data_IF_668890337816
#
_entry.id   IF_668890337816
#
_cell.length_a   1.000
_cell.length_b   1.000
_cell.length_c   1.000
_cell.angle_alpha   90.00
_cell.angle_beta   90.00
_cell.angle_gamma   90.00
#
_symmetry.space_group_name_H-M   'P 1'
#
loop_
_entity.id
_entity.type
_entity.pdbx_description
1 polymer ?
#
# COMPACT_ATOMS: atom_id res chain seq x y z
N UNK A 1 5.10 23.02 -5.86
CA UNK A 1 4.73 21.55 -5.44
C UNK A 1 3.16 21.35 -6.21
N UNK A 2 3.20 20.40 -7.20
CA UNK A 2 1.56 20.16 -7.82
C UNK A 2 0.65 18.68 -6.58
N UNK A 3 -0.62 19.65 -6.02
CA UNK A 3 -1.31 18.89 -5.39
C UNK A 3 -1.50 17.43 -6.23
N UNK A 4 -1.68 17.33 -6.98
CA UNK A 4 -2.64 16.36 -7.84
C UNK A 4 -0.91 15.55 -8.30
N UNK A 5 0.13 15.55 -8.13
CA UNK A 5 1.48 15.12 -8.73
C UNK A 5 1.25 13.84 -7.83
N UNK A 6 1.31 12.86 -7.87
CA UNK A 6 0.97 11.51 -7.52
C UNK A 6 2.70 11.05 -7.30
N UNK A 7 2.77 11.35 -5.78
CA UNK A 7 4.65 11.16 -5.11
C UNK A 7 4.62 9.42 -4.82
N UNK A 8 5.85 9.05 -5.48
CA UNK A 8 6.35 7.64 -5.77
C UNK A 8 7.25 7.66 -4.68
N UNK A 9 7.90 6.19 -4.29
CA UNK A 9 8.78 6.42 -3.35
C UNK A 9 10.09 4.82 -3.86
N UNK A 10 10.88 4.45 -3.71
CA UNK A 10 11.78 3.24 -4.12
C UNK A 10 11.64 2.80 -2.74
N UNK A 11 11.52 1.39 -2.46
CA UNK A 11 11.54 0.69 -1.38
C UNK A 11 12.73 0.18 -1.93
N UNK A 12 13.72 -0.26 -0.82
CA UNK A 12 14.67 -1.91 -1.22
C UNK A 12 14.12 -2.75 0.03
N UNK A 13 14.24 -3.51 -0.25
CA UNK A 13 13.71 -5.23 0.21
C UNK A 13 14.96 -5.49 1.05
N UNK A 14 15.69 -5.47 0.06
CA UNK A 14 17.06 -6.35 0.01
C UNK A 14 18.21 -5.59 -0.74
N UNK A 15 19.49 -5.79 -0.95
CA UNK A 15 20.49 -5.16 -1.53
C UNK A 15 20.45 -5.30 -2.54
N UNK A 16 19.46 -6.25 -3.28
CA UNK A 16 18.81 -6.84 -4.73
C UNK A 16 17.57 -6.55 -5.24
N UNK A 17 16.86 -5.99 -3.96
CA UNK A 17 15.49 -6.30 -4.74
C UNK A 17 14.87 -4.76 -4.33
N UNK A 18 13.83 -4.30 -4.88
CA UNK A 18 13.55 -2.91 -4.90
C UNK A 18 12.20 -3.61 -5.17
N UNK A 19 11.22 -2.20 -4.27
CA UNK A 19 10.03 -2.11 -5.06
C UNK A 19 9.41 -0.56 -4.99
N UNK A 20 8.92 0.00 -6.43
CA UNK A 20 7.97 1.56 -6.35
C UNK A 20 6.85 1.06 -6.16
N UNK A 21 6.40 2.25 -4.44
CA UNK A 21 5.42 2.47 -4.75
C UNK A 21 4.46 3.51 -4.53
N UNK A 22 3.28 4.41 -4.65
CA UNK A 22 2.68 5.23 -5.04
C UNK A 22 1.81 5.63 -3.76
N UNK A 23 2.17 6.71 -2.75
CA UNK A 23 1.01 7.01 -2.70
C UNK A 23 -0.35 7.35 -2.78
N UNK A 24 -1.31 6.53 -2.39
CA UNK A 24 -2.70 6.52 -2.26
C UNK A 24 -3.51 7.68 -2.48
N UNK A 25 -4.12 7.94 -3.43
CA UNK A 25 -5.20 9.01 -3.38
C UNK A 25 -6.23 9.01 -2.29
N UNK A 26 -6.48 10.19 -1.76
CA UNK A 26 -7.69 10.34 -0.90
C UNK A 26 -8.99 9.40 -1.10
N UNK A 27 -9.52 9.66 -2.62
CA UNK A 27 -10.10 8.62 -2.76
C UNK A 27 -9.94 6.99 -2.60
N UNK A 28 -9.00 6.83 -3.44
CA UNK A 28 -8.47 5.46 -2.88
C UNK A 28 -8.84 4.91 -1.34
N UNK A 29 -7.96 5.75 -0.66
CA UNK A 29 -8.27 5.46 1.02
C UNK A 29 -9.19 5.37 1.23
N UNK A 30 -10.04 6.30 0.97
CA UNK A 30 -11.73 5.83 1.57
C UNK A 30 -12.71 4.25 0.99
N UNK A 31 -11.94 4.23 -0.18
CA UNK A 31 -12.50 3.08 -1.01
C UNK A 31 -11.88 1.83 -0.20
N UNK A 32 -10.40 1.54 0.38
CA UNK A 32 -9.99 0.38 0.82
C UNK A 32 -10.48 0.56 2.14
N UNK A 33 -11.21 1.31 2.97
CA UNK A 33 -11.40 1.93 4.09
C UNK A 33 -13.10 0.77 4.17
N UNK A 34 -13.72 1.55 3.26
CA UNK A 34 -15.12 1.15 3.23
C UNK A 34 -14.89 -0.17 2.57
N UNK A 35 -14.53 -0.83 1.41
CA UNK A 35 -14.38 -2.40 1.21
C UNK A 35 -14.10 -3.23 2.40
N UNK A 36 -13.17 -2.61 3.49
CA UNK A 36 -12.66 -3.45 4.76
C UNK A 36 -14.16 -2.98 5.68
N UNK A 37 -14.99 -2.27 5.62
CA UNK A 37 -15.66 -2.16 6.54
C UNK A 37 -16.89 -3.41 6.11
N UNK A 38 -17.19 -3.95 6.83
CA UNK A 38 -19.09 -5.00 6.76
C UNK A 38 -19.45 -4.62 8.51
N UNK A 39 -20.47 -4.20 7.92
CA UNK A 39 -21.83 -3.84 8.77
C UNK A 39 -22.93 -5.00 8.68
N UNK A 40 -22.73 -5.56 9.93
CA UNK A 40 -23.35 -7.19 10.57
C UNK A 40 -24.68 -7.05 10.81
N UNK A 41 -25.80 -7.13 9.50
CA UNK A 41 -26.97 -6.51 10.06
C UNK A 41 -28.15 -7.02 10.82
N UNK A 42 -27.39 -8.76 11.70
CA UNK A 42 -28.10 -8.91 12.63
C UNK A 42 -27.33 -8.85 14.00
N UNK A 43 -25.90 -8.43 14.27
CA UNK A 43 -25.72 -7.49 15.55
C UNK A 43 -25.37 -6.59 15.24
N UNK A 44 -26.16 -5.83 14.24
CA UNK A 44 -26.05 -3.88 13.94
C UNK A 44 -24.24 -3.33 14.78
N UNK A 45 -23.72 -4.18 14.63
CA UNK A 45 -22.19 -3.85 14.56
C UNK A 45 -21.00 -4.01 13.04
N UNK A 46 -20.33 -3.07 13.12
CA UNK A 46 -19.33 -2.47 12.03
C UNK A 46 -18.21 -3.63 12.38
N UNK A 47 -17.51 -4.38 11.71
CA UNK A 47 -16.67 -5.29 11.66
C UNK A 47 -15.73 -4.63 10.47
N UNK A 48 -14.45 -4.86 11.07
CA UNK A 48 -13.35 -4.07 10.10
C UNK A 48 -12.25 -5.19 10.04
N UNK A 49 -12.73 -5.35 8.66
CA UNK A 49 -11.38 -6.49 8.06
C UNK A 49 -9.70 -5.78 7.92
N UNK A 50 -9.15 -5.89 8.75
CA UNK A 50 -7.63 -5.30 8.97
C UNK A 50 -6.89 -6.07 7.69
N UNK A 51 -6.62 -7.70 7.24
CA UNK A 51 -5.96 -7.87 6.75
C UNK A 51 -6.69 -8.06 4.82
N UNK A 52 -7.99 -7.44 4.90
CA UNK A 52 -8.53 -7.12 3.30
C UNK A 52 -8.22 -6.06 3.37
N UNK A 53 -8.05 -5.17 4.22
CA UNK A 53 -7.09 -3.30 4.34
C UNK A 53 -6.25 -3.75 3.61
N UNK A 54 -4.61 -4.18 4.38
CA UNK A 54 -3.90 -4.65 4.43
C UNK A 54 -3.58 -4.87 2.93
N UNK A 55 -3.96 -5.96 2.49
CA UNK A 55 -3.87 -6.56 0.71
C UNK A 55 -4.64 -5.43 -0.37
N UNK A 56 -5.55 -5.02 0.26
CA UNK A 56 -6.34 -3.75 -0.75
C UNK A 56 -5.41 -2.50 -1.17
N UNK A 57 -4.59 -2.27 0.37
CA UNK A 57 -3.46 -1.38 -0.07
C UNK A 57 -2.49 -1.66 -0.59
N UNK A 58 -1.58 -2.43 -0.20
CA UNK A 58 -0.68 -3.27 -1.03
C UNK A 58 -1.02 -3.17 -2.69
N UNK A 59 -2.17 -3.63 -3.09
CA UNK A 59 -2.60 -4.01 -4.29
C UNK A 59 -2.78 -2.84 -5.62
N UNK A 60 -3.24 -1.74 -4.72
CA UNK A 60 -3.16 -0.23 -5.24
C UNK A 60 -1.85 0.47 -5.22
N UNK A 61 -1.16 0.15 -4.31
CA UNK A 61 0.02 1.18 -3.92
C UNK A 61 1.02 0.62 -4.89
N UNK A 62 1.42 -0.90 -5.11
CA UNK A 62 2.88 -1.06 -5.73
C UNK A 62 2.69 -0.93 -6.76
N UNK A 63 3.72 -0.35 -8.24
CA UNK A 63 3.68 0.40 -9.44
C UNK A 63 4.72 -0.75 -10.38
N UNK A 64 5.82 -0.65 -9.43
CA UNK A 64 6.63 -1.28 -10.33
C UNK A 64 7.65 -2.24 -8.94
N UNK A 65 8.13 -3.24 -9.23
CA UNK A 65 9.02 -4.17 -8.51
C UNK A 65 10.45 -4.33 -9.57
N UNK A 66 11.76 -4.79 -8.83
CA UNK A 66 12.58 -5.13 -9.63
C UNK A 66 13.84 -5.92 -8.90
N UNK A 67 14.36 -7.19 -9.35
CA UNK A 67 15.15 -8.04 -8.86
C UNK A 67 14.98 -9.24 -8.74
N UNK A 68 16.21 -10.02 -8.37
CA UNK A 68 15.95 -11.43 -8.82
C UNK A 68 15.33 -12.13 -7.63
N UNK A 69 14.58 -11.52 -6.75
CA UNK A 69 13.21 -12.16 -5.84
C UNK A 69 11.93 -11.82 -6.17
N UNK A 70 11.71 -11.22 -7.70
CA UNK A 70 10.49 -11.24 -8.42
C UNK A 70 10.35 -11.94 -9.21
N UNK A 71 11.78 -12.34 -9.53
CA UNK A 71 11.47 -13.80 -10.79
C UNK A 71 10.86 -12.97 -12.16
N UNK A 72 11.22 -11.97 -12.36
CA UNK A 72 10.34 -11.28 -13.74
C UNK A 72 9.06 -11.48 -13.44
N UNK A 73 8.35 -11.55 -12.40
CA UNK A 73 6.77 -11.99 -12.52
C UNK A 73 6.56 -9.84 -12.55
N UNK A 74 5.34 -10.17 -13.08
CA UNK A 74 4.47 -8.38 -13.62
C UNK A 74 3.87 -8.56 -11.79
N UNK A 75 3.52 -6.82 -11.78
CA UNK A 75 3.01 -6.58 -10.60
C UNK A 75 1.28 -6.54 -10.64
N UNK A 76 0.82 -7.70 -9.74
CA UNK A 76 -0.11 -8.05 -10.59
C UNK A 76 -1.29 -8.50 -9.05
N UNK A 77 -2.69 -8.39 -8.28
CA UNK A 77 -2.91 -8.51 -7.39
C UNK A 77 -2.76 -9.84 -7.25
N UNK A 78 -2.49 -10.86 -7.76
CA UNK A 78 -2.12 -12.30 -7.39
C UNK A 78 -0.50 -12.59 -7.17
N UNK A 79 0.05 -12.06 -7.53
CA UNK A 79 1.54 -12.07 -7.22
C UNK A 79 2.19 -11.40 -5.93
N UNK A 80 1.01 -10.35 -5.66
CA UNK A 80 1.61 -9.55 -4.39
C UNK A 80 1.01 -10.14 -3.28
N UNK A 81 -0.37 -11.14 -3.36
CA UNK A 81 -0.64 -12.09 -2.63
C UNK A 81 -0.07 -12.88 -2.60
N UNK A 82 0.88 -13.53 -3.16
CA UNK A 82 1.98 -14.81 -3.45
C UNK A 82 3.37 -14.06 -2.46
N UNK A 83 3.42 -12.94 -2.53
CA UNK A 83 4.88 -12.15 -1.93
C UNK A 83 5.18 -12.77 -0.03
N UNK A 84 5.79 -13.34 0.65
CA UNK A 84 6.25 -13.94 1.73
C UNK A 84 5.39 -12.65 2.72
N UNK A 85 5.41 -13.42 3.96
CA UNK A 85 4.67 -12.37 4.30
C UNK A 85 5.56 -11.41 5.12
N UNK A 86 6.81 -11.80 5.61
CA UNK A 86 8.12 -10.22 5.18
C UNK A 86 7.77 -9.20 4.61
N UNK A 87 8.12 -9.50 3.24
CA UNK A 87 8.15 -9.00 2.36
C UNK A 87 6.95 -8.28 1.89
N UNK A 88 5.67 -8.92 2.30
CA UNK A 88 4.92 -8.06 1.97
C UNK A 88 4.26 -7.11 3.21
N UNK A 89 4.86 -7.04 4.18
CA UNK A 89 4.71 -6.16 5.56
C UNK A 89 5.72 -5.28 5.61
N UNK A 90 6.97 -5.17 4.99
CA UNK A 90 7.80 -4.46 4.65
C UNK A 90 7.30 -3.51 3.92
N UNK A 91 6.67 -3.58 2.25
CA UNK A 91 5.80 -2.90 1.35
C UNK A 91 5.19 -2.19 1.88
N UNK A 92 4.29 -2.73 2.99
CA UNK A 92 3.06 -2.00 3.42
C UNK A 92 3.58 -1.01 4.65
N UNK A 93 4.74 -1.29 5.26
CA UNK A 93 5.41 -0.39 6.20
C UNK A 93 5.49 0.88 5.27
N UNK A 94 6.32 1.02 4.26
CA UNK A 94 6.41 1.95 3.64
C UNK A 94 5.63 2.80 2.81
N UNK A 95 4.10 2.09 2.46
CA UNK A 95 3.00 2.68 2.08
C UNK A 95 2.19 3.44 2.79
N UNK A 96 1.92 2.94 4.26
CA UNK A 96 1.86 3.69 5.09
C UNK A 96 1.89 4.73 5.71
N UNK A 97 3.53 4.86 5.92
CA UNK A 97 4.55 5.54 6.03
C UNK A 97 4.13 7.27 4.83
N UNK A 98 4.40 6.26 3.70
CA UNK A 98 4.14 7.30 2.48
C UNK A 98 3.16 8.16 2.41
N UNK A 99 1.93 7.47 2.92
CA UNK A 99 0.69 7.68 2.82
C UNK A 99 0.02 8.59 4.45
N UNK A 100 0.69 8.90 5.14
CA UNK A 100 0.48 9.66 6.42
C UNK A 100 0.85 11.14 6.10
N UNK A 101 1.81 11.22 4.94
CA UNK A 101 1.83 12.66 4.53
C UNK A 101 3.61 13.04 5.39
N UNK A 102 3.28 14.64 4.68
CA UNK A 102 4.10 15.44 5.08
C UNK A 102 4.83 15.90 6.70
N UNK A 103 5.68 15.25 7.37
CA UNK A 103 5.38 15.70 8.64
C UNK A 103 5.58 17.22 8.73
N UNK A 104 4.77 17.71 9.95
CA UNK A 104 4.97 19.47 10.26
C UNK A 104 6.36 20.37 9.29
N UNK A 105 7.31 19.49 9.53
CA UNK A 105 8.65 20.42 8.87
C UNK A 105 8.50 20.65 7.39
N UNK A 106 7.34 19.90 6.48
CA UNK A 106 7.34 20.56 5.11
C UNK A 106 6.59 21.37 5.25
N UNK A 107 5.91 21.62 5.75
CA UNK A 107 4.43 22.10 5.71
C UNK A 107 4.99 24.05 5.88
N UNK A 108 6.47 23.93 5.87
CA UNK A 108 7.28 25.63 6.25
C UNK A 108 7.57 26.06 5.00
N UNK A 109 7.47 25.74 4.44
CA UNK A 109 8.87 26.07 3.24
C UNK A 109 8.49 26.50 2.12
#
# INVERSE_FOLDING_TARGET
MSFFQQQTQVVHIDADNAVTVRRLTFGEQQAVISESTIFDIVSQEAKFDFAKNQAAKLSRAVVSWEGPGFDGRPVTAENIMALSPEVGQRILQAVEALNTGLSETEQKN
#
